data_IF_488137035122
#
_entry.id   IF_488137035122
#
_cell.length_a   1.000
_cell.length_b   1.000
_cell.length_c   1.000
_cell.angle_alpha   90.00
_cell.angle_beta   90.00
_cell.angle_gamma   90.00
#
_symmetry.space_group_name_H-M   'P 1'
#
loop_
_entity.id
_entity.type
_entity.pdbx_description
1 polymer ?
#
# COMPACT_ATOMS: atom_id res chain seq x y z
N UNK A 1 11.61 -40.49 10.21
CA UNK A 1 10.16 -39.80 9.74
C UNK A 1 9.61 -38.91 10.14
N UNK A 2 9.21 -39.29 11.82
CA UNK A 2 8.39 -38.50 12.68
C UNK A 2 9.07 -37.10 12.88
N UNK A 3 10.08 -37.54 13.32
CA UNK A 3 11.08 -36.03 13.80
C UNK A 3 10.98 -34.83 12.77
N UNK A 4 10.93 -35.22 11.60
CA UNK A 4 10.36 -34.58 10.44
C UNK A 4 9.69 -34.01 9.75
N UNK A 5 8.21 -34.89 9.68
CA UNK A 5 6.86 -34.48 10.47
C UNK A 5 6.23 -33.78 11.16
N UNK A 6 7.02 -33.77 12.56
CA UNK A 6 7.11 -32.17 13.25
C UNK A 6 7.84 -31.18 13.07
N UNK A 7 9.13 -31.36 12.64
CA UNK A 7 10.02 -30.37 11.95
C UNK A 7 8.95 -29.89 11.13
N UNK A 8 8.05 -29.66 10.03
CA UNK A 8 7.39 -29.34 8.92
C UNK A 8 6.09 -28.85 9.70
N UNK A 9 5.38 -29.40 10.82
CA UNK A 9 4.39 -29.14 11.43
C UNK A 9 4.83 -27.70 12.26
N UNK A 10 5.88 -27.13 12.77
CA UNK A 10 6.04 -26.51 13.51
C UNK A 10 6.41 -25.39 12.79
N UNK A 11 7.32 -25.86 11.78
CA UNK A 11 7.46 -24.61 10.48
C UNK A 11 6.31 -24.17 9.84
N UNK A 12 5.37 -24.77 9.94
CA UNK A 12 4.35 -24.37 9.24
C UNK A 12 3.62 -23.33 9.96
N UNK A 13 3.70 -23.47 11.38
CA UNK A 13 3.19 -22.67 12.35
C UNK A 13 4.17 -21.59 12.20
N UNK A 14 5.24 -21.55 12.98
CA UNK A 14 6.19 -20.50 12.48
C UNK A 14 6.03 -19.31 11.19
N UNK A 15 5.79 -20.15 10.08
CA UNK A 15 5.39 -19.35 8.68
C UNK A 15 3.83 -18.92 9.06
N UNK A 16 3.16 -19.58 9.65
CA UNK A 16 1.87 -18.77 9.74
C UNK A 16 1.75 -17.82 11.01
N UNK A 17 2.78 -17.40 12.09
CA UNK A 17 2.92 -15.95 12.37
C UNK A 17 3.77 -15.11 11.68
N UNK A 18 4.05 -15.34 10.86
CA UNK A 18 5.19 -14.17 9.77
C UNK A 18 4.22 -13.76 8.80
N UNK A 19 2.97 -14.99 7.99
CA UNK A 19 2.14 -14.44 7.26
C UNK A 19 0.98 -13.90 7.81
N UNK A 20 0.46 -13.96 8.76
CA UNK A 20 -0.64 -12.80 9.93
C UNK A 20 0.24 -11.83 9.97
N UNK A 21 1.39 -11.75 10.34
CA UNK A 21 2.14 -9.55 10.66
C UNK A 21 2.45 -9.95 9.08
N UNK A 22 2.77 -10.53 8.04
CA UNK A 22 2.31 -9.82 6.69
C UNK A 22 1.11 -9.47 5.67
N UNK A 23 0.73 -9.73 6.26
CA UNK A 23 -0.95 -9.58 6.15
C UNK A 23 -1.61 -8.40 6.87
N UNK A 24 -1.71 -8.27 7.86
CA UNK A 24 -1.48 -6.98 8.61
C UNK A 24 -1.06 -6.20 7.93
N UNK A 25 0.50 -5.97 7.99
CA UNK A 25 1.17 -4.79 7.70
C UNK A 25 1.09 -4.29 6.26
N UNK A 26 0.76 -5.80 5.50
CA UNK A 26 0.46 -5.05 3.54
C UNK A 26 -0.77 -3.93 3.59
N UNK A 27 -1.54 -4.52 4.83
CA UNK A 27 -3.01 -3.34 4.50
C UNK A 27 -2.57 -2.17 5.30
N UNK A 28 -1.42 -1.65 5.93
CA UNK A 28 -1.14 -0.30 6.36
C UNK A 28 -1.02 0.56 5.30
N UNK A 29 -1.84 1.71 5.36
CA UNK A 29 -1.25 3.01 4.87
C UNK A 29 -0.01 3.52 4.66
N UNK A 30 1.19 2.93 5.67
CA UNK A 30 2.23 3.08 5.92
C UNK A 30 3.09 2.20 4.97
N UNK A 31 2.62 1.02 4.74
CA UNK A 31 3.34 -0.25 3.82
C UNK A 31 2.90 0.22 2.59
N UNK A 32 1.86 0.48 1.63
CA UNK A 32 0.91 0.68 0.83
C UNK A 32 1.68 2.19 0.13
N UNK A 33 2.62 3.40 1.23
CA UNK A 33 3.15 4.50 0.62
C UNK A 33 4.37 3.63 -0.06
N UNK A 34 5.27 2.92 1.25
CA UNK A 34 6.43 2.66 0.63
C UNK A 34 6.96 1.92 -0.72
N UNK A 35 6.09 1.39 -1.13
CA UNK A 35 5.53 0.51 -2.65
C UNK A 35 5.25 1.47 -3.63
N UNK A 36 5.32 2.47 -3.43
CA UNK A 36 5.06 3.06 -4.63
C UNK A 36 6.61 4.03 -4.83
N UNK A 37 7.16 4.02 -3.79
CA UNK A 37 8.19 4.91 -3.53
C UNK A 37 9.56 4.09 -3.17
N UNK A 38 9.68 3.07 -3.43
CA UNK A 38 10.79 1.90 -3.09
C UNK A 38 12.32 2.40 -3.80
N UNK A 39 12.44 3.40 -4.40
CA UNK A 39 13.68 4.13 -4.80
C UNK A 39 13.84 4.87 -3.71
N UNK A 40 13.13 5.49 -2.89
CA UNK A 40 13.61 6.80 -2.05
C UNK A 40 14.35 6.77 -0.82
N UNK A 41 15.31 7.08 -0.14
CA UNK A 41 16.36 6.53 0.60
C UNK A 41 15.65 6.50 2.04
N UNK A 42 14.48 7.16 2.18
CA UNK A 42 13.60 7.33 3.69
C UNK A 42 12.46 5.93 3.46
N UNK A 43 11.93 5.54 2.33
CA UNK A 43 11.26 4.36 2.08
C UNK A 43 12.74 3.30 2.26
N UNK A 44 13.60 3.48 1.62
CA UNK A 44 14.57 1.84 1.96
C UNK A 44 14.71 2.07 3.30
N UNK A 45 15.21 2.70 4.59
CA UNK A 45 15.18 2.59 6.09
C UNK A 45 14.00 2.50 6.45
N UNK A 46 13.04 2.66 6.42
CA UNK A 46 11.42 2.12 6.86
C UNK A 46 11.64 0.67 6.51
N UNK A 47 12.14 0.14 5.43
CA UNK A 47 11.80 -1.02 4.79
C UNK A 47 13.23 -2.17 5.35
N UNK A 48 14.04 -0.96 5.85
CA UNK A 48 14.97 -2.43 6.92
C UNK A 48 14.29 -2.31 8.20
N UNK A 49 14.11 -0.95 8.23
CA UNK A 49 13.10 -0.74 9.62
C UNK A 49 12.16 -2.27 10.28
N UNK A 50 11.36 -2.24 9.01
CA UNK A 50 10.57 -3.58 8.84
C UNK A 50 10.77 -4.63 8.93
N UNK A 51 11.43 -4.81 8.39
CA UNK A 51 11.63 -6.39 8.04
C UNK A 51 13.11 -6.88 8.80
N UNK A 52 13.81 -5.90 9.37
CA UNK A 52 14.57 -6.48 10.43
C UNK A 52 13.48 -6.88 11.57
N UNK A 53 12.75 -6.31 11.87
CA UNK A 53 11.86 -6.78 13.11
C UNK A 53 11.05 -8.43 12.19
N UNK A 54 10.94 -8.24 11.20
CA UNK A 54 10.29 -10.05 11.11
C UNK A 54 11.35 -10.93 10.92
N UNK A 55 12.71 -10.36 10.55
CA UNK A 55 14.12 -11.15 10.66
C UNK A 55 14.25 -11.32 12.13
N UNK A 56 14.03 -10.33 13.13
CA UNK A 56 14.62 -11.21 14.25
C UNK A 56 13.42 -11.72 14.64
N UNK A 57 11.93 -11.55 14.37
CA UNK A 57 10.84 -12.63 15.05
C UNK A 57 11.16 -14.13 14.40
N UNK A 58 11.75 -14.12 13.24
CA UNK A 58 12.53 -15.49 12.39
C UNK A 58 12.92 -16.00 13.35
N UNK A 59 14.26 -15.24 13.51
CA UNK A 59 15.34 -15.59 14.42
C UNK A 59 15.08 -16.33 15.89
N UNK A 60 14.19 -15.59 16.36
CA UNK A 60 13.92 -15.99 17.92
C UNK A 60 12.89 -17.31 17.91
N UNK A 61 11.87 -17.29 17.23
CA UNK A 61 10.86 -18.38 17.02
C UNK A 61 11.23 -19.47 16.11
N UNK A 62 12.59 -19.91 15.44
CA UNK A 62 13.00 -20.75 15.19
C UNK A 62 12.54 -22.12 15.86
N UNK A 63 13.43 -23.19 14.95
CA UNK A 63 13.01 -24.65 15.64
C UNK A 63 14.21 -25.66 15.99
N UNK A 64 14.80 -25.29 17.47
CA UNK A 64 16.12 -25.81 17.45
C UNK A 64 16.07 -27.88 17.27
N UNK A 65 17.35 -27.92 16.09
CA UNK A 65 17.62 -29.23 15.46
C UNK A 65 18.78 -29.23 16.53
N UNK A 66 19.17 -30.77 16.86
CA UNK A 66 20.19 -31.34 17.50
C UNK A 66 19.93 -32.44 17.14
N UNK A 67 21.38 -33.37 16.32
CA UNK A 67 21.59 -34.49 16.04
C UNK A 67 20.16 -35.18 15.23
N UNK A 68 19.27 -34.28 14.40
CA UNK A 68 18.45 -34.64 13.71
C UNK A 68 16.98 -34.75 14.21
N UNK A 69 17.21 -34.43 15.49
CA UNK A 69 16.10 -34.51 16.81
C UNK A 69 15.38 -33.14 16.56
N UNK A 70 14.17 -32.94 16.95
CA UNK A 70 13.51 -31.57 17.16
C UNK A 70 13.73 -31.37 18.85
N UNK A 71 14.22 -30.41 19.32
CA UNK A 71 14.22 -29.58 20.75
C UNK A 71 12.90 -28.68 20.64
N UNK A 72 12.20 -29.01 21.04
CA UNK A 72 11.00 -27.78 21.90
C UNK A 72 11.24 -26.32 22.77
N UNK A 73 11.54 -25.63 22.09
CA UNK A 73 11.89 -24.46 22.74
C UNK A 73 11.17 -23.24 21.95
N UNK A 74 10.06 -22.49 22.84
CA UNK A 74 9.34 -21.40 22.44
C UNK A 74 10.22 -20.10 21.96
N UNK A 75 11.02 -19.88 22.25
CA UNK A 75 12.13 -18.86 21.91
C UNK A 75 13.31 -19.12 22.15
N UNK A 76 14.07 -18.80 20.80
CA UNK A 76 15.77 -19.16 20.82
C UNK A 76 16.08 -17.90 21.03
N UNK A 77 17.22 -17.68 22.10
CA UNK A 77 18.21 -16.65 22.41
C UNK A 77 19.49 -17.32 22.36
N UNK A 78 19.62 -18.06 22.80
CA UNK A 78 20.82 -18.98 22.60
C UNK A 78 20.77 -20.15 22.44
N UNK A 79 21.47 -20.83 21.25
CA UNK A 79 21.80 -22.57 20.82
C UNK A 79 22.92 -22.94 21.97
N UNK A 80 22.79 -24.35 22.00
CA UNK A 80 24.06 -24.86 22.38
C UNK A 80 24.62 -25.05 21.26
N UNK A 81 26.50 -25.70 21.56
CA UNK A 81 27.00 -25.53 20.70
C UNK A 81 27.10 -26.59 19.37
N UNK A 82 26.53 -27.58 19.79
CA UNK A 82 26.14 -28.65 18.58
C UNK A 82 24.79 -28.49 17.85
N UNK A 83 23.75 -28.04 18.41
CA UNK A 83 23.18 -27.64 17.88
C UNK A 83 22.48 -26.02 16.90
N UNK A 84 21.60 -26.46 15.89
CA UNK A 84 21.10 -25.67 14.73
C UNK A 84 19.95 -25.36 14.69
N UNK A 85 19.02 -24.69 13.84
CA UNK A 85 18.20 -23.58 13.94
C UNK A 85 17.28 -24.29 12.24
N UNK A 86 16.25 -24.59 12.63
CA UNK A 86 15.44 -24.32 11.33
C UNK A 86 14.71 -23.08 11.36
N UNK A 87 14.43 -22.34 10.37
CA UNK A 87 14.05 -21.06 10.52
C UNK A 87 13.48 -20.63 9.26
N UNK A 88 12.43 -19.29 9.18
CA UNK A 88 12.12 -18.79 8.12
C UNK A 88 12.53 -17.19 7.81
N UNK A 89 14.12 -17.39 7.93
CA UNK A 89 14.56 -15.89 8.19
C UNK A 89 15.22 -15.47 6.48
N UNK A 90 15.69 -16.93 5.75
CA UNK A 90 15.86 -16.50 4.39
C UNK A 90 14.69 -16.16 3.99
N UNK A 91 13.51 -16.37 3.97
CA UNK A 91 12.28 -16.05 3.35
C UNK A 91 12.03 -14.40 4.18
N UNK A 92 12.19 -13.84 5.01
CA UNK A 92 12.62 -12.22 5.28
C UNK A 92 13.08 -11.36 4.86
N UNK A 93 14.66 -12.30 4.62
CA UNK A 93 15.64 -11.30 4.13
C UNK A 93 15.50 -11.29 2.39
N UNK A 94 14.89 -12.63 1.97
CA UNK A 94 14.51 -12.74 0.38
C UNK A 94 13.85 -11.63 0.21
N UNK A 95 12.55 -11.54 1.29
CA UNK A 95 11.45 -10.72 0.80
C UNK A 95 11.84 -9.25 0.58
N UNK A 96 12.62 -8.96 1.65
CA UNK A 96 13.23 -7.69 2.19
C UNK A 96 14.13 -6.61 0.90
N UNK A 97 14.80 -7.92 0.38
CA UNK A 97 15.32 -7.41 -1.21
C UNK A 97 14.74 -7.47 -2.44
N UNK A 98 13.86 -8.23 -2.54
CA UNK A 98 12.84 -8.26 -3.65
C UNK A 98 12.22 -7.20 -3.73
N UNK A 99 11.85 -6.88 -2.70
CA UNK A 99 10.70 -5.48 -2.13
C UNK A 99 11.49 -4.43 -2.25
N UNK A 100 13.05 -4.07 -1.34
CA UNK A 100 13.20 -2.86 -1.11
C UNK A 100 14.95 -2.69 -1.95
N UNK A 101 15.17 -3.68 -2.73
CA UNK A 101 16.62 -3.63 -3.22
C UNK A 101 17.91 -3.75 -2.46
N UNK A 102 19.01 -3.79 -3.26
CA UNK A 102 20.13 -3.97 -2.12
C UNK A 102 20.95 -3.82 -1.06
N UNK A 103 20.23 -2.14 -1.06
CA UNK A 103 20.29 -1.79 0.61
C UNK A 103 19.56 -2.10 1.59
N UNK A 104 18.11 -2.35 1.05
CA UNK A 104 17.44 -3.34 2.44
C UNK A 104 17.84 -4.81 2.25
N UNK A 105 18.16 -5.23 1.27
CA UNK A 105 18.29 -7.07 1.32
C UNK A 105 19.79 -6.93 1.92
N UNK A 106 20.48 -6.57 2.15
CA UNK A 106 21.80 -6.33 2.44
C UNK A 106 21.61 -6.17 3.89
N UNK A 107 21.17 -4.94 3.93
CA UNK A 107 21.28 -4.51 5.59
C UNK A 107 20.58 -5.44 6.37
N UNK A 108 19.01 -5.93 6.33
CA UNK A 108 18.57 -7.02 6.61
C UNK A 108 19.18 -8.11 7.06
N UNK A 109 19.74 -8.43 5.72
CA UNK A 109 20.61 -9.40 5.85
C UNK A 109 21.68 -9.68 6.96
N UNK A 110 22.40 -8.40 6.83
CA UNK A 110 23.58 -8.16 7.96
C UNK A 110 23.04 -8.26 9.32
N UNK A 111 21.55 -7.42 9.78
CA UNK A 111 21.33 -7.60 11.00
C UNK A 111 20.95 -8.80 11.60
N UNK A 112 20.37 -9.47 10.82
CA UNK A 112 19.67 -10.71 11.25
C UNK A 112 20.92 -11.77 10.93
N UNK A 113 22.15 -11.51 10.30
CA UNK A 113 23.24 -12.38 10.85
C UNK A 113 23.78 -12.42 11.75
N UNK A 114 23.91 -11.16 12.17
CA UNK A 114 24.41 -10.62 13.44
C UNK A 114 23.78 -11.25 14.28
N UNK A 115 22.94 -11.05 14.36
CA UNK A 115 21.90 -11.87 15.70
C UNK A 115 22.14 -13.47 15.88
N UNK A 116 21.98 -13.96 14.72
CA UNK A 116 21.89 -15.59 14.58
C UNK A 116 23.52 -15.62 14.96
N UNK A 117 24.45 -14.94 14.53
CA UNK A 117 25.80 -15.28 15.06
C UNK A 117 26.13 -15.15 16.61
N UNK A 118 25.32 -14.35 17.00
CA UNK A 118 25.28 -14.17 18.59
C UNK A 118 24.84 -14.72 19.18
N UNK A 119 23.46 -15.80 18.83
CA UNK A 119 23.10 -16.74 19.63
C UNK A 119 23.46 -18.05 19.39
N UNK A 120 24.61 -18.35 18.52
CA UNK A 120 25.74 -19.67 19.04
C UNK A 120 25.13 -20.62 18.13
N UNK A 121 25.78 -22.00 18.31
CA UNK A 121 25.02 -23.01 18.07
C UNK A 121 26.33 -23.64 17.01
N UNK A 122 25.78 -24.73 16.29
CA UNK A 122 26.99 -24.95 14.95
C UNK A 122 27.36 -24.04 14.00
N UNK A 123 28.65 -23.83 13.73
CA UNK A 123 28.97 -22.85 12.95
C UNK A 123 28.91 -21.66 12.54
N UNK A 124 28.45 -20.82 13.52
CA UNK A 124 27.37 -19.85 13.82
C UNK A 124 27.97 -18.58 12.42
N UNK A 125 29.06 -18.76 11.73
CA UNK A 125 29.33 -17.62 10.82
C UNK A 125 28.68 -18.32 9.47
N UNK A 126 28.28 -19.20 8.83
CA UNK A 126 28.35 -19.90 7.80
C UNK A 126 26.55 -18.97 8.02
N UNK A 127 25.96 -19.09 9.07
CA UNK A 127 24.72 -18.12 8.57
C UNK A 127 24.75 -16.52 8.80
N UNK A 128 25.79 -15.99 8.94
CA UNK A 128 26.29 -14.61 8.71
C UNK A 128 26.31 -14.72 7.03
N UNK A 129 27.58 -15.58 6.43
CA UNK A 129 27.28 -15.54 4.94
C UNK A 129 26.79 -15.39 4.21
N UNK A 130 25.55 -16.83 5.16
CA UNK A 130 24.42 -17.18 3.40
C UNK A 130 23.41 -15.51 3.93
N UNK A 131 23.02 -15.34 4.75
CA UNK A 131 22.48 -14.09 5.05
C UNK A 131 22.82 -13.20 4.23
N UNK A 132 23.65 -12.78 4.25
CA UNK A 132 24.30 -11.48 3.33
C UNK A 132 24.44 -11.79 2.11
N UNK A 133 24.51 -12.87 1.41
CA UNK A 133 24.53 -13.53 0.41
C UNK A 133 23.14 -13.75 -0.29
N UNK A 134 22.34 -13.79 0.18
CA UNK A 134 20.54 -14.25 0.11
C UNK A 134 20.34 -12.68 0.11
N UNK A 135 20.82 -11.58 1.33
CA UNK A 135 20.21 -10.12 1.20
C UNK A 135 20.92 -9.41 -0.21
N UNK A 136 22.35 -9.75 -0.32
CA UNK A 136 22.72 -9.36 -1.92
C UNK A 136 21.87 -9.66 -2.84
N UNK A 137 21.52 -11.10 -3.51
CA UNK A 137 21.12 -11.76 -4.62
C UNK A 137 19.22 -11.21 -4.54
N UNK A 138 18.59 -10.88 -3.61
CA UNK A 138 17.69 -10.82 -3.60
C UNK A 138 17.38 -9.32 -3.86
N UNK A 139 18.29 -8.39 -3.18
CA UNK A 139 18.36 -7.00 -3.70
C UNK A 139 18.81 -6.90 -4.58
N UNK A 140 19.66 -7.43 -5.54
CA UNK A 140 19.83 -7.36 -6.92
C UNK A 140 18.64 -7.52 -8.10
N UNK A 141 18.20 -8.87 -7.74
CA UNK A 141 16.54 -9.03 -8.28
C UNK A 141 15.47 -8.17 -8.37
N UNK A 142 15.34 -7.89 -7.11
CA UNK A 142 14.70 -6.65 -6.33
C UNK A 142 14.97 -5.24 -7.64
N UNK A 143 16.26 -5.14 -7.44
CA UNK A 143 16.56 -3.81 -8.32
C UNK A 143 15.96 -3.96 -9.33
N UNK A 144 16.11 -4.80 -10.41
CA UNK A 144 15.44 -4.82 -11.72
C UNK A 144 13.74 -5.10 -11.69
N UNK A 145 13.39 -5.63 -10.65
CA UNK A 145 11.67 -4.91 -10.44
C UNK A 145 11.11 -3.54 -9.94
N UNK A 146 12.09 -3.35 -9.36
CA UNK A 146 12.18 -1.97 -8.74
C UNK A 146 11.51 -0.84 -10.01
N UNK A 147 12.91 -1.08 -10.80
CA UNK A 147 13.16 -0.55 -12.19
C UNK A 147 11.92 -0.25 -12.98
N UNK A 148 11.68 -1.96 -13.20
CA UNK A 148 10.44 -2.30 -14.15
C UNK A 148 8.71 -1.55 -13.45
N UNK A 149 9.27 -1.06 -12.23
CA UNK A 149 7.53 -0.45 -11.48
C UNK A 149 6.48 -1.86 -11.31
N UNK A 150 7.09 -2.97 -11.07
CA UNK A 150 6.41 -4.20 -11.02
C UNK A 150 6.80 -4.71 -9.89
N UNK A 151 6.32 -5.87 -9.64
CA UNK A 151 6.23 -6.69 -8.34
C UNK A 151 6.22 -8.25 -8.93
N UNK A 152 7.32 -9.53 -8.69
CA UNK A 152 7.69 -10.53 -8.97
C UNK A 152 6.07 -11.29 -8.60
N UNK A 153 6.40 -12.00 -9.93
CA UNK A 153 4.86 -13.64 -10.01
C UNK A 153 5.13 -14.13 -8.49
N UNK A 154 3.83 -14.71 -8.40
CA UNK A 154 3.71 -15.47 -6.91
C UNK A 154 4.60 -16.71 -7.37
N UNK A 155 4.71 -17.64 -8.41
CA UNK A 155 5.43 -18.54 -8.92
C UNK A 155 6.49 -18.47 -8.77
N UNK A 156 7.29 -17.44 -9.36
CA UNK A 156 8.68 -16.46 -9.71
C UNK A 156 8.95 -16.76 -8.25
N UNK A 157 8.27 -15.83 -7.12
CA UNK A 157 8.80 -15.83 -6.41
C UNK A 157 8.96 -16.67 -5.06
N UNK A 158 8.54 -17.56 -5.08
CA UNK A 158 8.47 -19.43 -4.69
C UNK A 158 9.66 -19.89 -5.17
N UNK A 159 9.79 -19.75 -6.36
CA UNK A 159 10.99 -20.55 -7.07
C UNK A 159 12.85 -19.96 -6.35
N UNK A 160 12.66 -18.32 -6.43
CA UNK A 160 13.73 -17.77 -6.21
C UNK A 160 13.82 -17.83 -4.79
N UNK A 161 13.16 -18.30 -3.84
CA UNK A 161 12.66 -18.37 -2.58
C UNK A 161 13.70 -19.97 -2.13
N UNK A 162 13.04 -20.47 -3.03
CA UNK A 162 13.56 -22.12 -2.77
C UNK A 162 14.90 -22.21 -3.57
N UNK A 163 15.40 -21.40 -4.62
CA UNK A 163 17.14 -21.52 -5.27
C UNK A 163 17.60 -20.63 -3.68
N UNK A 164 17.14 -19.42 -3.41
CA UNK A 164 17.71 -19.28 -1.72
C UNK A 164 18.12 -20.64 -0.56
N UNK A 165 17.07 -21.04 -0.39
CA UNK A 165 17.44 -22.44 0.50
C UNK A 165 18.73 -22.90 -0.14
N UNK A 166 18.21 -23.80 -1.51
CA UNK A 166 19.50 -24.42 -2.17
C UNK A 166 20.92 -23.92 -1.72
N UNK A 167 21.14 -22.35 -1.77
CA UNK A 167 22.30 -21.33 -1.82
C UNK A 167 22.58 -21.77 -0.14
N UNK A 168 21.70 -21.51 0.23
CA UNK A 168 21.82 -21.60 2.10
C UNK A 168 22.59 -23.17 2.42
N UNK A 169 21.51 -23.92 1.74
CA UNK A 169 22.23 -25.20 1.88
C UNK A 169 23.78 -25.83 1.43
N UNK A 170 24.29 -25.19 0.29
CA UNK A 170 25.23 -24.95 -0.09
C UNK A 170 26.17 -24.69 0.52
N UNK A 171 25.95 -23.46 0.89
CA UNK A 171 27.05 -22.56 2.26
C UNK A 171 27.01 -23.28 3.44
N UNK A 172 26.08 -24.37 4.09
CA UNK A 172 26.10 -25.06 5.02
C UNK A 172 27.42 -25.93 4.54
N UNK A 173 27.14 -26.76 3.59
CA UNK A 173 28.05 -28.03 3.51
C UNK A 173 29.47 -27.18 3.19
N UNK A 174 29.84 -26.27 2.47
CA UNK A 174 30.86 -25.85 2.27
C UNK A 174 31.92 -24.99 3.32
N UNK A 175 31.06 -24.68 3.94
CA UNK A 175 32.03 -23.42 5.33
C UNK A 175 31.48 -23.78 6.69
N UNK A 176 30.89 -25.24 6.81
CA UNK A 176 31.33 -25.98 8.10
C UNK A 176 32.16 -26.75 8.49
N UNK A 177 32.63 -26.36 9.67
CA UNK A 177 33.72 -27.40 10.01
C UNK A 177 33.98 -28.86 10.28
N UNK A 178 32.81 -29.59 10.09
CA UNK A 178 32.46 -30.58 10.33
C UNK A 178 31.25 -31.20 9.15
N UNK A 179 31.74 -32.05 8.42
CA UNK A 179 31.08 -32.47 7.18
C UNK A 179 30.08 -33.18 6.93
N UNK A 180 29.98 -34.16 8.21
CA UNK A 180 29.18 -35.31 8.73
C UNK A 180 27.90 -34.80 9.52
N UNK A 181 28.56 -33.87 10.09
CA UNK A 181 26.83 -32.94 11.07
C UNK A 181 26.55 -32.04 10.06
N UNK A 182 27.00 -31.66 9.15
CA UNK A 182 26.36 -30.49 8.05
C UNK A 182 25.55 -31.26 7.36
N UNK A 183 25.98 -32.35 6.76
CA UNK A 183 25.10 -33.42 5.76
C UNK A 183 24.09 -33.88 6.64
N UNK A 184 24.41 -34.42 7.55
CA UNK A 184 23.19 -34.79 8.52
C UNK A 184 21.62 -33.44 9.06
N UNK A 185 22.57 -32.56 9.24
CA UNK A 185 21.40 -31.35 9.22
C UNK A 185 20.96 -30.87 7.89
N UNK A 186 21.74 -30.47 6.88
CA UNK A 186 20.89 -30.55 5.47
C UNK A 186 19.91 -31.70 5.12
N UNK A 187 20.21 -32.89 5.25
CA UNK A 187 19.25 -34.09 4.73
C UNK A 187 18.07 -33.80 5.60
N UNK A 188 18.29 -33.09 7.17
CA UNK A 188 16.73 -33.51 7.88
C UNK A 188 15.68 -32.11 7.13
N UNK A 189 16.96 -30.93 7.13
CA UNK A 189 16.19 -29.44 7.23
C UNK A 189 15.90 -29.23 5.90
N UNK A 190 16.60 -29.35 4.59
CA UNK A 190 16.50 -29.42 3.21
C UNK A 190 14.64 -29.34 2.69
N UNK A 191 14.11 -30.61 2.93
CA UNK A 191 12.90 -30.31 2.62
C UNK A 191 11.84 -29.51 3.40
N UNK A 192 11.60 -29.73 4.63
CA UNK A 192 10.74 -28.79 4.93
C UNK A 192 10.81 -27.07 4.92
N UNK A 193 12.22 -26.54 5.05
CA UNK A 193 12.94 -25.54 4.61
C UNK A 193 12.36 -24.73 3.70
N UNK A 194 13.15 -25.74 2.27
CA UNK A 194 12.60 -25.30 0.86
C UNK A 194 11.03 -24.69 0.51
N UNK A 195 10.51 -26.30 1.04
CA UNK A 195 8.91 -25.73 0.90
C UNK A 195 8.09 -25.07 1.65
N UNK A 196 8.66 -24.67 2.78
CA UNK A 196 8.00 -23.52 3.83
C UNK A 196 7.99 -22.41 3.47
N UNK A 197 9.27 -22.29 3.14
CA UNK A 197 10.06 -20.45 2.60
C UNK A 197 9.62 -20.25 1.58
N UNK A 198 9.77 -21.46 0.22
CA UNK A 198 9.02 -20.93 -0.87
C UNK A 198 7.57 -20.69 -1.05
N UNK A 199 7.10 -21.81 -0.26
CA UNK A 199 5.59 -21.69 -0.01
C UNK A 199 5.00 -19.79 0.59
N UNK A 200 5.72 -19.70 1.92
CA UNK A 200 5.41 -18.31 2.18
C UNK A 200 6.20 -16.99 1.62
N UNK A 201 7.13 -17.28 0.66
CA UNK A 201 7.82 -16.09 -0.23
C UNK A 201 6.05 -15.78 -1.13
N UNK A 202 5.73 -17.04 -2.07
CA UNK A 202 4.28 -16.96 -3.00
C UNK A 202 3.22 -16.10 -2.11
N UNK A 203 2.80 -16.53 -1.11
CA UNK A 203 1.66 -16.04 -0.09
C UNK A 203 2.26 -14.62 0.05
N UNK A 204 3.31 -14.02 0.64
CA UNK A 204 3.84 -13.11 0.59
C UNK A 204 3.37 -11.71 -0.67
N UNK A 205 4.00 -12.29 -1.78
CA UNK A 205 3.84 -11.82 -2.79
C UNK A 205 2.40 -11.63 -3.33
N UNK A 206 1.93 -12.84 -2.96
CA UNK A 206 0.63 -12.87 -3.43
C UNK A 206 -0.78 -11.73 -2.67
N UNK A 207 -0.50 -11.15 -1.30
CA UNK A 207 -1.13 -10.41 -0.35
C UNK A 207 -0.50 -9.11 -1.34
N UNK A 208 0.70 -8.50 -1.42
CA UNK A 208 1.32 -7.32 -1.81
C UNK A 208 0.93 -7.15 -3.66
N UNK A 209 0.63 -8.02 -4.16
CA UNK A 209 -0.23 -7.91 -5.47
C UNK A 209 -1.47 -7.52 -5.71
N UNK A 210 -2.60 -8.21 -4.67
CA UNK A 210 -3.57 -8.42 -4.27
C UNK A 210 -4.43 -6.79 -3.54
N UNK A 211 -3.04 -6.31 -2.39
CA UNK A 211 -3.46 -5.31 -2.08
C UNK A 211 -3.53 -3.94 -3.21
N UNK A 212 -2.09 -3.92 -4.07
CA UNK A 212 -2.19 -3.70 -5.34
C UNK A 212 -3.70 -3.26 -6.25
N UNK A 213 -4.08 -4.73 -6.57
CA UNK A 213 -5.40 -4.77 -7.49
C UNK A 213 -6.71 -3.97 -6.98
N UNK A 214 -6.46 -4.13 -5.65
CA UNK A 214 -7.70 -3.64 -4.69
C UNK A 214 -7.54 -1.91 -4.96
N UNK A 215 -6.33 -1.60 -4.79
CA UNK A 215 -6.39 -0.28 -5.23
C UNK A 215 -6.46 -0.04 -6.29
N UNK A 216 -6.33 -0.55 -7.85
CA UNK A 216 -6.90 0.12 -8.75
C UNK A 216 -8.34 -0.26 -9.09
N UNK A 217 -8.61 -1.34 -8.75
CA UNK A 217 -10.62 -1.71 -8.53
C UNK A 217 -10.82 -0.17 -8.04
N UNK A 218 -10.45 -0.04 -6.89
CA UNK A 218 -11.06 1.10 -5.86
C UNK A 218 -10.99 2.69 -6.66
N UNK A 219 -9.74 3.05 -7.63
CA UNK A 219 -9.94 4.04 -8.47
C UNK A 219 -10.58 3.95 -9.57
N UNK A 220 -10.82 2.25 -10.27
CA UNK A 220 -11.32 2.68 -11.58
C UNK A 220 -13.19 2.46 -11.11
N UNK A 221 -13.73 2.14 -10.31
CA UNK A 221 -14.77 2.25 -9.56
C UNK A 221 -15.23 3.86 -9.38
N UNK A 222 -14.16 4.49 -8.97
CA UNK A 222 -14.37 6.28 -8.69
C UNK A 222 -15.02 6.63 -10.54
N UNK A 223 -14.02 6.24 -11.24
CA UNK A 223 -13.67 6.86 -12.65
C UNK A 223 -15.44 6.58 -13.70
N UNK A 224 -15.76 5.19 -13.04
CA UNK A 224 -16.80 4.82 -13.70
C UNK A 224 -17.92 5.60 -13.06
N UNK A 225 -18.18 6.13 -11.87
CA UNK A 225 -19.00 6.93 -11.29
C UNK A 225 -18.90 8.43 -11.31
N UNK A 226 -18.01 9.18 -12.32
CA UNK A 226 -17.89 10.31 -12.66
C UNK A 226 -18.64 10.42 -14.04
N UNK A 227 -17.86 9.33 -14.52
CA UNK A 227 -18.60 9.44 -16.25
C UNK A 227 -20.13 9.25 -16.00
N UNK A 228 -20.78 8.48 -14.98
CA UNK A 228 -22.03 7.91 -15.19
C UNK A 228 -22.71 9.32 -14.76
N UNK A 229 -22.01 10.58 -14.16
CA UNK A 229 -22.57 11.71 -13.39
C UNK A 229 -22.73 12.19 -14.50
N UNK A 230 -21.61 12.57 -15.16
CA UNK A 230 -21.57 12.97 -16.50
C UNK A 230 -22.33 13.05 -17.65
N UNK A 231 -22.63 11.40 -17.63
CA UNK A 231 -24.06 10.95 -18.80
C UNK A 231 -25.24 11.61 -18.35
N UNK A 232 -25.64 11.48 -17.29
CA UNK A 232 -26.84 11.84 -16.18
C UNK A 232 -27.02 12.85 -16.35
N UNK A 233 -26.03 13.88 -16.49
CA UNK A 233 -26.50 15.15 -16.62
C UNK A 233 -26.22 15.99 -17.73
N UNK A 234 -25.48 15.40 -18.99
CA UNK A 234 -25.52 15.84 -20.35
C UNK A 234 -27.17 16.35 -20.61
N UNK A 235 -27.64 15.18 -21.00
CA UNK A 235 -29.33 15.90 -21.46
C UNK A 235 -29.82 17.18 -21.03
N UNK A 236 -29.61 16.98 -19.78
CA UNK A 236 -30.02 18.76 -19.08
C UNK A 236 -29.24 19.84 -19.21
N UNK A 237 -27.71 19.60 -19.54
CA UNK A 237 -27.23 20.92 -19.89
C UNK A 237 -27.15 20.64 -21.65
N UNK A 238 -27.72 19.79 -22.53
CA UNK A 238 -27.57 20.12 -23.80
C UNK A 238 -29.25 20.76 -24.47
N UNK A 239 -30.38 20.89 -23.39
CA UNK A 239 -31.75 22.34 -23.04
C UNK A 239 -31.04 23.56 -22.94
N UNK A 240 -29.84 23.84 -22.50
CA UNK A 240 -29.43 25.04 -21.77
C UNK A 240 -29.58 25.78 -20.89
N UNK A 241 -28.72 26.82 -20.03
CA UNK A 241 -28.66 26.96 -19.09
C UNK A 241 -30.08 27.40 -18.57
N UNK A 242 -31.14 26.89 -18.38
CA UNK A 242 -32.72 27.45 -17.91
C UNK A 242 -32.72 26.71 -16.16
N UNK A 243 -33.49 27.47 -15.48
CA UNK A 243 -33.44 27.24 -14.26
C UNK A 243 -33.91 25.95 -14.01
N UNK A 244 -35.07 24.83 -14.83
CA UNK A 244 -35.50 23.22 -14.90
C UNK A 244 -34.34 22.51 -14.93
N UNK A 245 -33.82 22.89 -16.00
CA UNK A 245 -32.63 22.17 -16.54
C UNK A 245 -31.37 22.00 -15.74
N UNK A 246 -30.96 22.87 -15.55
CA UNK A 246 -30.47 23.34 -14.31
C UNK A 246 -30.68 22.40 -12.98
N UNK A 247 -31.92 22.74 -12.76
CA UNK A 247 -32.29 21.70 -11.32
C UNK A 247 -32.41 20.68 -11.35
N UNK A 248 -32.51 19.83 -12.70
CA UNK A 248 -32.51 18.80 -12.96
C UNK A 248 -31.19 17.80 -12.90
N UNK A 249 -30.26 18.98 -13.62
CA UNK A 249 -28.51 18.91 -14.10
C UNK A 249 -28.20 18.47 -12.30
N UNK A 250 -29.09 19.97 -11.31
CA UNK A 250 -28.05 19.55 -9.95
C UNK A 250 -28.66 18.74 -9.32
N UNK A 251 -30.03 18.07 -8.96
CA UNK A 251 -30.22 16.42 -8.75
C UNK A 251 -29.54 15.36 -8.78
N UNK A 252 -29.36 15.31 -10.11
CA UNK A 252 -28.42 14.44 -10.79
C UNK A 252 -27.14 14.42 -10.10
N UNK A 253 -26.31 15.48 -10.11
CA UNK A 253 -24.78 15.74 -9.23
C UNK A 253 -25.26 14.85 -7.69
N UNK A 254 -26.09 15.72 -6.85
CA UNK A 254 -26.62 14.80 -5.70
C UNK A 254 -26.68 13.81 -5.65
N UNK A 255 -27.36 13.04 -6.48
CA UNK A 255 -27.31 11.28 -6.50
C UNK A 255 -26.05 10.30 -6.96
N UNK A 256 -25.03 10.82 -7.00
CA UNK A 256 -24.18 10.50 -7.76
C UNK A 256 -22.76 11.11 -6.37
N UNK A 257 -22.93 11.83 -6.35
CA UNK A 257 -21.61 12.47 -4.64
C UNK A 257 -22.55 13.17 -3.84
N UNK A 258 -21.81 12.59 -2.58
CA UNK A 258 -22.69 13.15 -1.46
C UNK A 258 -22.27 14.51 -1.03
N UNK A 259 -22.89 15.36 -1.00
CA UNK A 259 -22.46 17.16 -1.37
C UNK A 259 -23.46 18.04 -0.17
N UNK A 260 -22.93 19.17 0.01
CA UNK A 260 -23.76 19.81 0.93
C UNK A 260 -25.41 20.14 0.28
N UNK A 261 -24.62 20.58 -0.62
CA UNK A 261 -25.71 21.16 -1.59
C UNK A 261 -24.94 21.42 -3.57
N UNK A 262 -25.57 21.58 -4.04
CA UNK A 262 -24.94 21.49 -5.23
C UNK A 262 -25.75 23.51 -6.53
N UNK A 263 -25.10 24.38 -6.50
CA UNK A 263 -25.77 25.32 -7.34
C UNK A 263 -25.51 25.39 -8.48
N UNK A 264 -25.90 25.94 -9.66
CA UNK A 264 -25.55 26.54 -11.36
C UNK A 264 -25.81 28.02 -11.04
N UNK A 265 -25.21 28.37 -11.82
CA UNK A 265 -25.45 30.21 -11.76
C UNK A 265 -25.44 30.26 -13.24
N UNK A 266 -25.55 31.24 -14.08
CA UNK A 266 -25.14 31.81 -15.14
C UNK A 266 -23.85 33.19 -14.97
N UNK A 267 -24.58 33.79 -15.68
CA UNK A 267 -23.60 34.99 -15.50
C UNK A 267 -23.58 36.43 -14.55
N UNK A 268 -25.58 36.24 -14.26
CA UNK A 268 -25.55 37.06 -12.95
C UNK A 268 -26.45 36.66 -12.21
N UNK A 269 -27.32 35.33 -12.26
CA UNK A 269 -28.22 34.76 -11.25
C UNK A 269 -27.96 32.96 -10.99
N UNK A 270 -28.85 33.15 -10.13
CA UNK A 270 -28.67 31.44 -9.65
C UNK A 270 -29.05 31.15 -10.08
N UNK A 271 -29.31 29.77 -11.36
CA UNK A 271 -30.39 28.80 -11.87
C UNK A 271 -31.11 27.75 -11.30
N UNK A 272 -30.04 27.14 -10.19
CA UNK A 272 -30.62 25.96 -9.70
C UNK A 272 -29.69 26.24 -8.24
N UNK A 273 -30.10 25.67 -7.37
CA UNK A 273 -29.51 25.00 -5.82
C UNK A 273 -30.63 24.52 -5.29
N UNK A 274 -29.69 22.94 -4.81
CA UNK A 274 -30.33 21.50 -4.33
C UNK A 274 -29.15 21.26 -2.92
N UNK A 275 -29.86 21.04 -2.14
CA UNK A 275 -29.54 21.09 -0.52
C UNK A 275 -29.50 21.67 0.39
N UNK A 276 -28.14 21.42 0.99
CA UNK A 276 -28.79 22.63 2.35
C UNK A 276 -28.37 24.19 1.64
N UNK A 277 -29.35 24.98 2.72
CA UNK A 277 -29.25 26.66 2.57
C UNK A 277 -29.79 27.12 1.43
N UNK A 278 -31.45 26.20 0.99
CA UNK A 278 -32.23 26.25 -0.02
C UNK A 278 -33.24 27.75 0.56
N UNK A 279 -33.15 27.82 1.91
CA UNK A 279 -34.43 29.20 2.29
C UNK A 279 -33.54 30.59 1.76
N UNK A 280 -32.17 30.90 1.68
CA UNK A 280 -31.56 31.89 1.12
C UNK A 280 -30.63 31.87 -0.32
N UNK A 281 -30.66 30.58 -0.34
CA UNK A 281 -29.75 30.53 -1.92
C UNK A 281 -30.75 30.14 -3.16
N UNK A 282 -31.85 30.96 -3.45
CA UNK A 282 -32.79 30.85 -4.54
C UNK A 282 -32.65 31.25 -5.73
N UNK A 283 -32.99 29.82 -6.80
CA UNK A 283 -32.81 30.19 -7.98
C UNK A 283 -33.67 31.99 -8.45
N UNK A 284 -33.10 32.69 -9.47
CA UNK A 284 -33.65 33.72 -9.92
C UNK A 284 -32.54 34.89 -9.07
N UNK A 285 -32.40 34.43 -7.63
CA UNK A 285 -31.35 35.31 -6.90
C UNK A 285 -29.56 35.85 -7.57
N UNK A 286 -29.48 36.99 -7.18
CA UNK A 286 -28.25 37.82 -8.32
C UNK A 286 -26.99 37.02 -7.51
N UNK A 287 -25.86 36.52 -8.20
CA UNK A 287 -24.96 35.86 -7.73
C UNK A 287 -24.11 36.73 -6.95
N UNK A 288 -24.24 36.81 -4.92
CA UNK A 288 -23.87 37.50 -4.51
C UNK A 288 -22.34 37.00 -4.04
N UNK A 289 -21.61 36.00 -4.26
CA UNK A 289 -20.17 35.60 -4.19
C UNK A 289 -19.20 36.08 -4.56
N UNK A 290 -18.23 37.03 -4.46
CA UNK A 290 -17.10 37.31 -4.85
C UNK A 290 -16.44 36.02 -5.62
N UNK A 291 -16.06 34.74 -4.86
CA UNK A 291 -15.93 33.61 -5.80
C UNK A 291 -16.41 33.22 -6.98
N UNK A 292 -17.40 33.54 -7.37
CA UNK A 292 -18.47 33.35 -8.99
C UNK A 292 -17.85 34.27 -9.72
N UNK A 293 -17.44 35.53 -9.24
CA UNK A 293 -16.97 36.53 -9.98
C UNK A 293 -15.90 36.31 -10.24
N UNK A 294 -14.82 35.99 -9.60
CA UNK A 294 -13.54 35.63 -9.72
C UNK A 294 -13.36 34.16 -11.21
N UNK A 295 -14.44 33.17 -10.79
CA UNK A 295 -14.47 32.45 -11.73
C UNK A 295 -15.07 32.42 -13.02
N UNK A 296 -15.72 33.21 -13.38
CA UNK A 296 -16.11 34.50 -14.06
C UNK A 296 -15.45 34.77 -14.96
N UNK A 297 -14.69 35.83 -14.48
CA UNK A 297 -13.67 36.22 -15.03
C UNK A 297 -12.24 35.53 -15.17
N UNK A 298 -11.58 35.29 -14.17
CA UNK A 298 -10.79 34.37 -14.03
C UNK A 298 -10.57 32.55 -15.02
N UNK A 299 -11.72 32.25 -15.51
CA UNK A 299 -11.75 31.26 -16.07
C UNK A 299 -11.49 29.66 -15.63
N UNK A 300 -10.88 29.75 -14.46
CA UNK A 300 -10.30 28.41 -13.16
C UNK A 300 -10.77 28.10 -12.02
N UNK A 301 -10.56 26.99 -12.13
CA UNK A 301 -11.70 26.90 -10.29
C UNK A 301 -10.80 27.15 -9.62
N UNK A 302 -12.10 27.96 -8.43
CA UNK A 302 -11.53 28.37 -7.47
C UNK A 302 -12.26 27.21 -5.84
N UNK A 303 -11.56 27.10 -5.18
CA UNK A 303 -11.60 26.28 -4.06
C UNK A 303 -11.84 27.41 -2.70
N UNK A 304 -13.25 26.87 -2.13
CA UNK A 304 -13.55 27.53 -1.18
C UNK A 304 -13.33 26.54 0.62
N UNK A 305 -12.21 27.16 1.24
CA UNK A 305 -12.17 26.31 2.70
C UNK A 305 -12.57 26.38 3.48
N UNK A 306 -13.47 27.51 3.68
CA UNK A 306 -13.72 27.92 4.95
C UNK A 306 -15.40 29.04 4.58
N UNK A 307 -16.06 28.91 5.31
CA UNK A 307 -17.04 30.24 5.35
C UNK A 307 -16.93 31.00 4.82
N UNK A 308 -15.89 31.78 5.55
CA UNK A 308 -15.61 33.04 5.30
C UNK A 308 -15.18 33.56 3.73
N UNK A 309 -14.16 32.27 3.16
CA UNK A 309 -14.20 31.81 1.57
C UNK A 309 -15.51 32.00 1.15
N UNK A 310 -16.10 31.34 1.17
CA UNK A 310 -17.75 31.35 0.47
C UNK A 310 -18.45 33.08 0.68
N UNK A 311 -18.14 33.54 2.03
CA UNK A 311 -18.91 34.73 2.00
C UNK A 311 -20.10 35.03 1.69
N UNK A 312 -20.94 33.84 2.05
CA UNK A 312 -22.74 33.93 2.24
C UNK A 312 -22.84 34.87 3.14
N UNK A 313 -23.63 35.76 3.22
CA UNK A 313 -24.17 37.00 4.07
C UNK A 313 -25.11 36.19 4.43
N UNK A 314 -25.94 35.65 4.57
CA UNK A 314 -26.32 35.11 5.93
C UNK A 314 -25.90 34.30 7.11
N UNK A 315 -25.53 34.98 8.28
CA UNK A 315 -24.83 34.25 9.40
C UNK A 315 -25.07 33.42 10.02
N UNK A 316 -26.41 32.43 9.46
CA UNK A 316 -26.07 30.67 10.01
C UNK A 316 -26.32 30.06 8.53
N UNK A 317 -25.73 30.64 7.32
CA UNK A 317 -25.59 29.68 6.47
C UNK A 317 -24.53 28.35 6.85
N UNK A 318 -25.55 26.94 6.40
CA UNK A 318 -24.58 25.89 6.80
C UNK A 318 -22.84 25.25 5.91
N UNK A 319 -22.95 26.19 5.22
CA UNK A 319 -22.06 25.80 4.15
C UNK A 319 -20.51 25.85 4.35
N UNK A 320 -19.93 25.12 4.34
CA UNK A 320 -18.37 25.57 5.44
C UNK A 320 -17.30 25.65 4.69
N UNK A 321 -17.28 24.50 3.25
CA UNK A 321 -16.59 24.71 2.06
C UNK A 321 -17.06 24.50 0.64
N UNK A 322 -16.66 25.47 -0.31
CA UNK A 322 -17.02 25.04 -1.77
C UNK A 322 -16.25 25.10 -2.85
N UNK A 323 -16.43 23.63 -3.88
CA UNK A 323 -15.52 23.92 -5.08
C UNK A 323 -16.18 24.83 -6.42
N UNK A 324 -16.04 25.85 -6.85
CA UNK A 324 -16.71 26.45 -8.05
C UNK A 324 -15.78 26.32 -9.20
N UNK A 325 -16.22 25.72 -10.38
CA UNK A 325 -15.92 25.30 -11.58
C UNK A 325 -16.54 26.32 -12.88
N UNK A 326 -16.01 26.56 -13.56
CA UNK A 326 -16.25 27.39 -14.81
C UNK A 326 -17.40 26.37 -15.87
N UNK A 327 -18.16 27.06 -15.87
CA UNK A 327 -18.97 26.08 -17.65
C UNK A 327 -18.97 26.97 -18.17
N UNK A 328 -17.92 26.20 -19.50
CA UNK A 328 -17.32 26.63 -20.93
C UNK A 328 -17.99 26.41 -22.02
N UNK A 329 -18.16 26.78 -23.00
CA UNK A 329 -18.45 26.78 -24.22
C UNK A 329 -17.56 27.07 -24.95
N UNK A 330 -17.69 26.95 -26.62
CA UNK A 330 -16.47 27.42 -27.41
C UNK A 330 -16.64 28.99 -27.17
N UNK A 331 -17.52 29.65 -26.74
CA UNK A 331 -17.72 31.30 -26.62
C UNK A 331 -17.18 31.91 -25.34
N UNK A 332 -16.81 31.07 -24.41
CA UNK A 332 -15.96 31.24 -23.32
C UNK A 332 -17.10 30.60 -22.14
N UNK A 333 -17.08 31.49 -20.80
CA UNK A 333 -17.54 30.62 -19.68
C UNK A 333 -18.42 31.16 -19.83
N UNK A 334 -19.82 30.56 -19.41
CA UNK A 334 -21.30 31.10 -19.69
C UNK A 334 -21.94 31.25 -18.33
N UNK A 335 -21.35 30.46 -17.30
CA UNK A 335 -21.91 30.34 -16.51
C UNK A 335 -20.82 29.99 -14.73
N UNK A 336 -21.70 28.98 -13.64
CA UNK A 336 -20.63 28.40 -13.01
C UNK A 336 -21.13 26.94 -12.57
N UNK A 337 -20.72 25.83 -12.08
CA UNK A 337 -20.92 25.12 -11.21
C UNK A 337 -20.26 24.96 -9.71
N UNK A 338 -21.35 25.11 -8.55
CA UNK A 338 -20.58 25.00 -7.39
C UNK A 338 -21.09 23.54 -6.78
N UNK A 339 -20.30 23.06 -6.05
CA UNK A 339 -20.19 22.02 -5.23
C UNK A 339 -19.69 22.55 -3.38
N UNK A 340 -20.94 22.46 -2.72
CA UNK A 340 -20.80 22.85 -1.35
C UNK A 340 -20.75 21.51 -0.48
N UNK A 341 -20.03 22.01 0.79
CA UNK A 341 -19.39 20.36 1.64
C UNK A 341 -19.92 20.87 3.15
N UNK A 342 -20.45 19.94 3.99
CA UNK A 342 -20.08 20.32 5.78
C UNK A 342 -19.13 20.09 6.37
N UNK A 343 -17.75 19.89 5.66
CA UNK A 343 -16.93 20.27 6.14
C UNK A 343 -15.33 20.49 4.93
N UNK A 344 -14.71 20.92 5.39
CA UNK A 344 -13.68 21.61 5.04
C UNK A 344 -12.49 20.12 4.27
N UNK A 345 -12.84 19.20 4.95
CA UNK A 345 -12.06 17.68 4.62
C UNK A 345 -12.78 16.78 3.45
N UNK A 346 -13.95 17.01 3.07
CA UNK A 346 -15.07 16.57 2.25
C UNK A 346 -14.00 17.11 0.99
N UNK A 347 -13.31 18.23 0.72
CA UNK A 347 -12.71 18.42 -0.64
C UNK A 347 -12.08 17.74 -1.41
N UNK A 348 -11.25 16.90 0.01
CA UNK A 348 -9.67 16.21 -0.21
C UNK A 348 -10.42 14.92 -1.51
N UNK A 349 -11.92 14.65 -1.24
CA UNK A 349 -12.48 13.69 -1.84
C UNK A 349 -12.66 13.72 -3.23
N UNK A 350 -13.28 15.08 -3.59
CA UNK A 350 -13.28 15.48 -5.15
C UNK A 350 -12.11 16.13 -6.17
N UNK A 351 -11.48 17.00 -4.88
CA UNK A 351 -9.98 17.35 -5.19
C UNK A 351 -9.47 15.72 -5.86
N UNK A 352 -9.29 15.00 -5.86
CA UNK A 352 -9.03 13.44 -6.02
C UNK A 352 -9.58 12.76 -6.84
N UNK A 353 -11.21 12.69 -7.16
CA UNK A 353 -11.66 12.41 -7.93
C UNK A 353 -11.79 13.13 -9.32
N UNK A 354 -11.27 14.39 -9.36
CA UNK A 354 -11.41 15.70 -10.66
C UNK A 354 -9.92 15.88 -11.18
N UNK A 355 -9.13 14.53 -11.12
CA UNK A 355 -7.45 14.48 -11.17
C UNK A 355 -6.64 15.67 -10.41
N UNK A 356 -7.11 16.89 -10.11
CA UNK A 356 -5.90 17.56 -9.42
C UNK A 356 -5.45 17.29 -8.14
N UNK A 357 -4.27 17.28 -8.35
CA UNK A 357 -3.57 17.14 -7.03
C UNK A 357 -3.27 18.64 -6.88
N UNK A 358 -3.58 18.68 -5.30
CA UNK A 358 -2.76 20.18 -4.49
C UNK A 358 -1.36 20.58 -4.84
N UNK A 359 -1.50 21.82 -5.32
CA UNK A 359 0.43 22.08 -4.80
C UNK A 359 0.84 22.14 -3.75
#
# INVERSE_FOLDING_TARGET
>A
MADMVDLFIMMVERLGLIILMAYILVQTRLFKGVLYRRRDLSTQLILVAIFTVFALISNLNGVEVQAGSVVYRPILTKLAPASSMANTRALTIGISGIIGGPLVGVSVGGISGIVRYLQGGLDPHVYLISSLLIGLVSGLLGQVYIQKRQIPTILFGGLVAGAFELVQMAVILIASSRLDQALSLVQFIILPMTAINSLGMGIFLAFIRSSQERQLMDRAVQTQDVLAMANATLPHFRQGLAIESCSKAAQEIMNYIKLAAVSITDKEKILAHVGLADDHHKPGSPIMTRLSKQVLEGKEVVIARSKAEIACGHPDCPLQAAIVVPLKTKEGVVGTLKLYFESSQDLTFVEKKSGRRSR
#
